data_IF_311343521141
#
_entry.id   IF_311343521141
#
_cell.length_a   1.000
_cell.length_b   1.000
_cell.length_c   1.000
_cell.angle_alpha   90.00
_cell.angle_beta   90.00
_cell.angle_gamma   90.00
#
_symmetry.space_group_name_H-M   'P 1'
#
loop_
_entity.id
_entity.type
_entity.pdbx_description
1 polymer ?
#
# COMPACT_ATOMS: atom_id res chain seq x y z
N UNK A 1 18.33 -1.61 -28.30
CA UNK A 1 16.97 -2.39 -27.56
C UNK A 1 17.08 -2.39 -26.22
N UNK A 2 16.26 -1.51 -25.80
CA UNK A 2 16.36 -1.14 -24.68
C UNK A 2 15.15 -2.69 -23.69
N UNK A 3 15.58 -3.44 -23.09
CA UNK A 3 15.43 -4.89 -22.23
C UNK A 3 14.34 -3.59 -21.43
N UNK A 4 13.34 -3.93 -22.05
CA UNK A 4 12.18 -3.07 -20.76
C UNK A 4 11.83 -3.77 -20.03
N UNK A 5 11.66 -3.47 -18.65
CA UNK A 5 10.70 -4.02 -17.69
C UNK A 5 9.59 -4.52 -17.42
N UNK A 6 9.79 -5.70 -16.93
CA UNK A 6 8.45 -6.46 -17.27
C UNK A 6 7.72 -5.91 -16.09
N UNK A 7 6.25 -6.12 -16.12
CA UNK A 7 4.82 -5.95 -15.43
C UNK A 7 5.01 -6.81 -14.37
N UNK A 8 5.03 -6.62 -13.07
CA UNK A 8 4.65 -7.85 -12.12
C UNK A 8 3.19 -8.05 -11.67
N UNK A 9 2.50 -8.70 -11.82
CA UNK A 9 1.08 -9.15 -10.74
C UNK A 9 1.54 -9.05 -9.02
N UNK A 10 0.26 -8.47 -8.94
CA UNK A 10 0.28 -8.56 -7.40
C UNK A 10 -0.41 -10.14 -6.81
N UNK A 11 0.06 -10.65 -5.89
CA UNK A 11 -0.21 -12.42 -5.64
C UNK A 11 -0.92 -11.52 -4.07
N UNK A 12 -1.52 -11.54 -3.35
CA UNK A 12 -1.86 -11.24 -2.35
C UNK A 12 -1.79 -12.55 -1.46
N UNK A 13 -1.74 -13.84 -1.76
CA UNK A 13 -1.53 -14.78 -1.46
C UNK A 13 -0.19 -14.88 -0.66
N UNK A 14 0.70 -14.17 -1.59
CA UNK A 14 2.33 -14.66 -1.53
C UNK A 14 3.30 -13.26 -1.57
N UNK A 15 2.32 -12.26 -1.02
CA UNK A 15 3.08 -10.80 -0.91
C UNK A 15 3.42 -10.47 0.38
N UNK A 16 3.91 -11.21 1.22
CA UNK A 16 4.16 -11.04 2.31
C UNK A 16 5.49 -9.55 2.16
N UNK A 17 5.42 -8.66 3.64
CA UNK A 17 6.00 -7.11 3.31
C UNK A 17 5.44 -6.31 1.61
N UNK A 18 4.99 -6.14 1.54
CA UNK A 18 4.20 -5.67 0.39
C UNK A 18 3.10 -5.11 0.19
N UNK A 19 3.12 -4.31 -0.57
CA UNK A 19 1.87 -3.17 -0.66
C UNK A 19 1.32 -3.06 -2.22
N UNK A 20 0.13 -3.22 -3.00
CA UNK A 20 -0.40 -2.50 -3.88
C UNK A 20 -0.69 -1.19 -3.79
N UNK A 21 -0.92 -0.17 -4.67
CA UNK A 21 -1.17 1.30 -4.49
C UNK A 21 -1.92 1.21 -6.28
N UNK A 22 -2.66 1.74 -5.87
CA UNK A 22 -3.98 2.11 -6.72
C UNK A 22 -3.48 3.42 -7.46
N UNK A 23 -3.79 4.01 -8.34
CA UNK A 23 -4.08 5.43 -8.99
C UNK A 23 -4.50 7.00 -8.14
N UNK A 24 -5.39 6.51 -7.35
CA UNK A 24 -5.91 7.20 -6.13
C UNK A 24 -5.43 7.49 -5.31
N UNK A 25 -3.84 6.68 -5.06
CA UNK A 25 -3.17 6.32 -3.64
C UNK A 25 -3.84 5.84 -2.43
N UNK A 26 -5.27 5.01 -2.83
CA UNK A 26 -5.56 3.67 -2.56
C UNK A 26 -4.83 2.82 -1.94
N UNK A 27 -4.80 1.91 -1.05
CA UNK A 27 -3.40 0.83 -0.74
C UNK A 27 -4.78 -0.13 -0.98
N UNK A 28 -4.21 -2.04 -1.42
CA UNK A 28 -4.49 -2.68 -1.13
C UNK A 28 -3.23 -4.16 -0.19
N UNK A 29 -3.52 -4.42 0.48
CA UNK A 29 -2.36 -5.21 0.89
C UNK A 29 -3.24 -6.80 1.89
N UNK A 30 -2.10 -7.40 1.91
CA UNK A 30 -2.46 -9.05 2.70
C UNK A 30 -2.19 -8.73 3.63
N UNK A 31 -2.25 -9.52 5.33
CA UNK A 31 -1.52 -9.51 6.16
C UNK A 31 -1.32 -11.55 6.01
N UNK A 32 -0.64 -11.73 6.27
CA UNK A 32 -0.38 -13.26 5.91
C UNK A 32 0.27 -13.59 7.28
N UNK A 33 -0.39 -14.71 7.68
CA UNK A 33 0.03 -15.93 8.51
C UNK A 33 0.07 -17.13 8.79
N UNK A 34 0.65 -18.14 9.80
CA UNK A 34 0.48 -19.18 9.24
C UNK A 34 -0.59 -20.17 9.84
N UNK A 35 -1.43 -20.73 8.81
CA UNK A 35 -2.64 -21.71 8.78
C UNK A 35 -2.53 -22.74 8.89
N UNK A 36 -1.85 -23.80 9.88
CA UNK A 36 -1.33 -25.08 9.65
C UNK A 36 -1.63 -25.87 10.78
N UNK A 37 -2.90 -25.52 11.38
CA UNK A 37 -3.39 -26.28 12.67
C UNK A 37 -4.52 -26.65 12.33
N UNK A 38 -5.02 -27.89 12.89
CA UNK A 38 -6.42 -28.65 12.43
C UNK A 38 -7.94 -27.76 13.18
N UNK A 39 -7.96 -27.15 13.75
CA UNK A 39 -8.34 -26.37 14.70
C UNK A 39 -8.45 -25.29 14.41
N UNK A 40 -7.79 -24.57 13.53
CA UNK A 40 -7.72 -23.30 12.85
C UNK A 40 -9.47 -22.96 12.29
N UNK A 41 -10.10 -22.03 12.01
CA UNK A 41 -11.05 -21.59 11.48
C UNK A 41 -11.12 -20.30 10.38
N UNK A 42 -11.38 -20.17 9.35
CA UNK A 42 -11.16 -19.39 8.39
C UNK A 42 -12.13 -18.35 8.41
N UNK A 43 -13.47 -18.69 9.06
CA UNK A 43 -14.36 -18.09 9.05
C UNK A 43 -14.68 -17.39 10.68
N UNK A 44 -13.67 -17.58 11.79
CA UNK A 44 -12.93 -16.68 13.16
C UNK A 44 -12.14 -15.95 12.85
N UNK A 45 -11.19 -16.58 11.48
CA UNK A 45 -10.37 -15.09 10.96
C UNK A 45 -11.05 -14.17 10.25
N UNK A 46 -11.18 -14.43 9.51
CA UNK A 46 -12.78 -13.25 8.93
C UNK A 46 -13.27 -12.58 10.13
N UNK A 47 -14.07 -12.89 11.11
CA UNK A 47 -14.72 -11.97 11.58
C UNK A 47 -14.02 -11.53 12.91
N UNK A 48 -12.46 -11.67 13.18
CA UNK A 48 -11.83 -11.07 13.78
C UNK A 48 -11.45 -9.86 12.88
N UNK A 49 -10.69 -10.43 11.73
CA UNK A 49 -10.55 -9.28 10.24
C UNK A 49 -11.37 -8.47 10.51
N UNK A 50 -12.97 -8.81 10.55
CA UNK A 50 -13.84 -7.54 9.99
C UNK A 50 -14.09 -6.95 11.24
N UNK A 51 -13.81 -7.23 12.80
CA UNK A 51 -14.33 -6.39 14.38
C UNK A 51 -12.81 -5.73 13.95
N UNK A 52 -11.55 -6.25 14.00
CA UNK A 52 -10.54 -5.04 14.26
C UNK A 52 -10.58 -3.82 13.15
N UNK A 53 -11.28 -3.94 11.83
CA UNK A 53 -11.19 -2.82 10.76
C UNK A 53 -12.17 -1.79 11.25
N UNK A 54 -13.66 -2.59 12.18
CA UNK A 54 -14.55 -1.53 12.15
C UNK A 54 -14.77 -1.24 13.42
N UNK A 55 -13.45 -2.09 14.37
CA UNK A 55 -13.39 -1.12 15.54
C UNK A 55 -12.48 0.32 15.28
N UNK A 56 -11.26 0.03 14.57
CA UNK A 56 -10.34 1.01 13.87
C UNK A 56 -11.36 1.97 13.47
N UNK A 57 -12.27 1.88 12.43
CA UNK A 57 -13.00 2.63 11.30
C UNK A 57 -13.44 3.89 12.38
N UNK A 58 -14.30 3.28 13.48
CA UNK A 58 -15.20 4.03 14.60
C UNK A 58 -14.45 4.63 15.16
N UNK A 59 -13.33 3.90 15.90
CA UNK A 59 -12.67 4.73 17.19
C UNK A 59 -11.91 6.05 16.16
N UNK A 60 -11.07 6.15 15.05
CA UNK A 60 -10.31 6.83 14.86
C UNK A 60 -11.08 8.10 13.47
N UNK A 61 -11.93 7.57 12.98
CA UNK A 61 -12.79 7.82 11.58
C UNK A 61 -14.08 8.18 11.50
N UNK A 62 -14.74 7.35 13.06
CA UNK A 62 -16.38 7.80 13.44
C UNK A 62 -17.32 7.33 11.98
N UNK A 63 -16.67 5.97 11.59
CA UNK A 63 -17.12 5.32 10.62
C UNK A 63 -17.64 4.05 11.49
N UNK A 64 -19.08 3.47 10.77
CA UNK A 64 -19.65 2.07 11.64
C UNK A 64 -19.54 1.69 10.58
N UNK A 65 -19.05 1.62 9.46
CA UNK A 65 -18.96 -0.05 8.53
C UNK A 65 -17.21 -0.53 8.03
N UNK A 66 -17.36 -1.56 8.04
CA UNK A 66 -15.71 -2.76 7.89
C UNK A 66 -15.83 -2.89 6.42
N UNK A 67 -16.61 -2.79 5.32
CA UNK A 67 -17.34 -3.64 4.06
C UNK A 67 -18.03 -2.44 3.22
N UNK A 68 -17.80 -2.32 1.50
CA UNK A 68 -18.89 -1.60 1.47
C UNK A 68 -20.03 -2.26 0.80
N UNK A 69 -20.07 -3.55 1.40
CA UNK A 69 -20.89 -4.65 1.03
C UNK A 69 -21.93 -4.41 2.04
N UNK A 70 -21.98 -3.49 3.49
CA UNK A 70 -22.60 -3.23 4.28
C UNK A 70 -23.20 -1.84 4.13
N UNK A 71 -22.94 -1.66 2.87
CA UNK A 71 -23.56 0.12 2.55
C UNK A 71 -24.52 0.29 1.30
N UNK A 72 -25.82 0.53 1.39
CA UNK A 72 -25.99 1.00 0.35
C UNK A 72 -25.64 2.08 -0.91
N UNK A 73 -26.00 1.94 -1.87
CA UNK A 73 -25.59 2.53 -3.56
C UNK A 73 -25.07 4.24 -2.88
N UNK A 74 -25.94 4.71 -2.32
CA UNK A 74 -25.91 6.25 -1.69
C UNK A 74 -24.53 6.84 -0.94
N UNK A 75 -24.17 5.32 -0.17
CA UNK A 75 -23.49 5.35 1.07
C UNK A 75 -22.32 4.99 0.32
N UNK A 76 -22.46 4.54 -0.77
CA UNK A 76 -20.69 4.06 -1.57
C UNK A 76 -20.40 5.38 -2.56
N UNK A 77 -20.99 5.68 -3.21
CA UNK A 77 -20.56 6.83 -3.95
C UNK A 77 -20.37 8.41 -2.57
N UNK A 78 -20.53 7.99 -1.64
CA UNK A 78 -20.36 9.29 -0.54
C UNK A 78 -19.08 8.85 0.48
N UNK A 79 -19.25 7.69 0.84
CA UNK A 79 -18.37 7.59 1.67
C UNK A 79 -17.02 6.94 1.27
N UNK A 80 -15.85 7.38 1.24
CA UNK A 80 -14.79 6.54 1.10
C UNK A 80 -14.11 5.32 2.22
N UNK A 81 -14.37 4.15 2.61
CA UNK A 81 -13.98 3.87 3.81
C UNK A 81 -12.72 3.50 4.34
N UNK A 82 -12.04 4.22 5.37
CA UNK A 82 -10.95 4.13 6.04
C UNK A 82 -10.14 2.86 5.91
N UNK A 83 -10.46 2.23 6.17
CA UNK A 83 -10.22 0.50 6.18
C UNK A 83 -11.38 -0.19 5.73
N UNK A 84 -11.17 -1.41 4.83
CA UNK A 84 -12.09 -1.43 3.81
C UNK A 84 -11.53 -3.18 4.37
N UNK A 85 -12.28 -4.14 5.11
CA UNK A 85 -12.04 -5.82 4.77
C UNK A 85 -12.63 -6.37 3.49
N UNK A 86 -11.61 -7.33 2.47
CA UNK A 86 -12.58 -7.45 1.12
C UNK A 86 -12.39 -8.97 1.12
N UNK A 87 -11.92 -9.88 2.17
CA UNK A 87 -11.72 -11.25 1.99
C UNK A 87 -10.40 -11.91 2.80
N UNK A 88 -10.77 -12.87 3.06
CA UNK A 88 -9.72 -14.03 3.87
C UNK A 88 -9.66 -15.29 3.07
N UNK A 89 -8.25 -15.63 2.79
CA UNK A 89 -7.82 -16.86 1.78
C UNK A 89 -7.02 -17.87 2.55
N UNK A 90 -7.54 -19.36 2.50
CA UNK A 90 -6.00 -20.15 2.87
C UNK A 90 -5.51 -21.15 1.56
N UNK A 91 -4.52 -20.55 1.25
CA UNK A 91 -3.59 -21.18 0.59
C UNK A 91 -2.42 -22.00 1.38
N UNK A 92 -1.88 -22.88 0.96
CA UNK A 92 -0.73 -23.63 1.36
C UNK A 92 -0.25 -24.02 2.40
N UNK A 93 -1.43 -23.60 3.60
CA UNK A 93 -1.64 -23.36 5.37
C UNK A 93 -1.11 -22.29 5.33
N UNK A 94 -1.35 -21.35 4.92
CA UNK A 94 -1.20 -19.84 4.89
C UNK A 94 -2.58 -19.19 4.68
N UNK A 95 -2.92 -18.10 5.65
CA UNK A 95 -4.10 -17.62 5.84
C UNK A 95 -3.78 -15.68 4.88
N UNK A 96 -4.54 -15.41 4.27
CA UNK A 96 -3.96 -14.07 3.69
C UNK A 96 -5.30 -13.45 4.09
N UNK A 97 -4.96 -12.08 5.09
CA UNK A 97 -6.81 -11.52 4.95
C UNK A 97 -6.03 -10.41 4.03
N UNK A 98 -7.41 -9.64 2.93
CA UNK A 98 -7.22 -8.55 2.41
C UNK A 98 -7.42 -7.44 3.11
N UNK A 99 -7.20 -6.51 2.84
CA UNK A 99 -7.53 -5.23 3.53
C UNK A 99 -7.19 -4.31 2.07
N UNK A 100 -8.58 -2.93 1.69
CA UNK A 100 -8.35 -2.11 0.85
C UNK A 100 -8.25 -1.12 1.92
N UNK A 101 -7.18 0.71 2.12
CA UNK A 101 -7.25 1.14 3.08
C UNK A 101 -7.30 2.49 2.10
N UNK A 102 -7.51 3.69 2.37
CA UNK A 102 -8.18 4.87 1.84
C UNK A 102 -6.83 5.30 1.61
N UNK A 103 -5.79 5.37 2.12
CA UNK A 103 -4.42 6.43 2.16
C UNK A 103 -3.27 6.02 2.85
N UNK A 104 -2.28 6.08 2.93
CA UNK A 104 -0.70 5.93 3.76
C UNK A 104 -1.02 6.01 5.15
N UNK A 105 -1.81 7.27 5.27
CA UNK A 105 -1.85 7.44 6.88
C UNK A 105 -2.62 6.50 7.79
N UNK A 106 -3.87 6.20 6.35
CA UNK A 106 -4.85 4.92 7.21
C UNK A 106 -4.59 3.75 7.27
N UNK A 107 -3.36 3.31 6.42
CA UNK A 107 -2.70 2.22 6.23
C UNK A 107 -1.62 2.56 7.50
N UNK A 108 -0.64 3.61 7.70
CA UNK A 108 -0.07 3.23 8.99
C UNK A 108 -1.10 3.13 10.34
N UNK A 109 -1.54 4.02 10.58
CA UNK A 109 -2.62 4.27 11.66
C UNK A 109 -2.87 2.55 12.03
N UNK A 110 -3.96 1.76 11.04
CA UNK A 110 -4.28 0.25 11.30
C UNK A 110 -2.77 -0.47 11.49
N UNK A 111 -1.77 -0.56 10.75
CA UNK A 111 -0.95 -1.48 10.91
C UNK A 111 0.55 -0.57 11.88
N UNK A 112 0.50 -0.15 12.67
CA UNK A 112 1.56 0.51 13.34
C UNK A 112 2.40 -0.36 13.63
N UNK A 113 2.06 -1.49 14.71
CA UNK A 113 2.56 -2.25 15.08
C UNK A 113 3.44 -2.88 14.21
N UNK A 114 3.16 -3.36 13.23
CA UNK A 114 4.06 -3.95 12.49
C UNK A 114 5.03 -3.12 11.67
N UNK A 115 4.70 -2.00 11.16
CA UNK A 115 5.23 -0.42 11.07
C UNK A 115 6.59 -0.67 11.83
N UNK A 116 6.56 -0.08 13.15
CA UNK A 116 7.45 -0.24 14.14
C UNK A 116 8.09 -1.13 14.40
N UNK A 117 7.61 -2.27 15.04
CA UNK A 117 8.38 -3.70 14.66
C UNK A 117 9.41 -3.52 13.54
N UNK A 118 9.41 -3.26 12.16
CA UNK A 118 10.18 -3.05 10.74
C UNK A 118 10.73 -1.74 10.88
N UNK A 119 10.91 -1.23 12.44
CA UNK A 119 11.91 -0.02 12.95
C UNK A 119 11.48 1.34 12.08
N UNK A 120 9.99 1.37 11.37
CA UNK A 120 9.73 2.38 10.68
C UNK A 120 8.65 3.63 11.75
N UNK A 121 7.83 4.09 10.89
CA UNK A 121 7.00 5.10 11.48
C UNK A 121 5.89 5.34 10.32
N UNK A 122 6.10 5.03 9.53
CA UNK A 122 4.68 5.42 8.47
C UNK A 122 4.95 5.14 7.13
N UNK A 123 3.81 4.89 6.65
CA UNK A 123 3.92 4.57 4.82
C UNK A 123 3.51 5.98 4.83
N UNK A 124 2.84 6.70 3.61
CA UNK A 124 2.22 7.82 3.54
C UNK A 124 1.89 7.65 1.60
N UNK A 125 0.96 7.64 0.99
CA UNK A 125 0.77 7.78 -0.57
C UNK A 125 0.05 9.04 -0.34
N UNK A 126 -0.11 9.85 -1.89
CA UNK A 126 -0.89 10.96 -2.15
C UNK A 126 -0.57 10.68 -4.20
N UNK A 127 -1.93 11.78 -5.10
CA UNK A 127 -1.58 12.26 -5.95
C UNK A 127 -0.33 13.56 -5.72
N UNK A 128 0.35 13.48 -6.40
CA UNK A 128 1.59 14.55 -5.89
C UNK A 128 0.81 15.73 -6.10
N UNK A 129 -0.20 16.12 -6.84
CA UNK A 129 -1.19 17.41 -7.01
C UNK A 129 -2.03 17.77 -5.67
N UNK A 130 -2.47 16.90 -4.94
CA UNK A 130 -2.46 16.98 -3.35
C UNK A 130 -1.88 16.69 -2.07
N UNK A 131 -0.26 16.50 -2.50
CA UNK A 131 0.64 15.83 -1.40
C UNK A 131 0.96 17.33 -0.74
N UNK A 132 1.05 16.36 0.71
CA UNK A 132 1.18 17.67 2.01
C UNK A 132 3.12 17.11 2.32
N UNK A 133 3.34 16.48 1.58
CA UNK A 133 4.97 15.46 1.60
C UNK A 133 5.61 16.30 0.97
N UNK A 134 6.12 17.33 1.77
CA UNK A 134 7.45 17.86 1.14
C UNK A 134 8.86 16.49 0.33
N UNK A 135 8.38 16.92 -0.72
CA UNK A 135 10.35 16.49 -1.61
C UNK A 135 11.52 17.01 -1.16
N UNK A 136 12.18 16.38 -1.30
CA UNK A 136 13.94 16.70 -1.30
C UNK A 136 14.47 16.15 -2.03
N UNK A 137 15.75 16.69 -2.73
CA UNK A 137 16.57 15.55 -2.74
C UNK A 137 16.39 15.33 -4.85
N UNK A 138 17.40 14.62 -5.48
CA UNK A 138 17.25 13.91 -7.08
C UNK A 138 16.16 12.59 -6.60
N UNK A 139 15.99 12.80 -8.04
CA UNK A 139 14.91 11.51 -7.87
C UNK A 139 15.66 11.15 -9.46
N UNK A 140 15.57 9.71 -9.64
CA UNK A 140 15.69 9.24 -10.71
C UNK A 140 14.79 8.07 -11.91
N UNK A 141 14.63 8.30 -13.15
CA UNK A 141 13.68 7.09 -13.63
C UNK A 141 14.18 5.87 -13.30
N UNK A 142 13.01 4.95 -13.49
CA UNK A 142 12.74 3.41 -13.31
C UNK A 142 14.16 2.74 -14.25
N UNK A 143 15.01 3.32 -15.14
CA UNK A 143 15.73 2.59 -15.55
C UNK A 143 17.42 3.69 -15.21
N UNK A 144 17.33 4.33 -14.38
CA UNK A 144 18.29 5.14 -13.32
C UNK A 144 19.27 6.29 -14.22
N UNK A 145 18.51 6.42 -15.68
CA UNK A 145 19.74 6.92 -16.52
C UNK A 145 19.31 8.79 -16.84
N UNK A 146 17.97 9.10 -16.34
CA UNK A 146 17.48 10.51 -16.26
C UNK A 146 17.24 10.93 -14.76
N UNK A 147 17.69 12.28 -14.56
CA UNK A 147 17.68 12.75 -13.23
C UNK A 147 16.30 13.91 -13.36
N UNK A 148 15.58 13.79 -12.33
CA UNK A 148 14.63 15.03 -12.46
C UNK A 148 14.64 15.67 -10.59
N UNK A 149 14.59 17.34 -10.86
CA UNK A 149 15.04 17.56 -9.64
C UNK A 149 13.73 17.60 -8.74
N UNK A 150 13.50 17.74 -7.25
CA UNK A 150 11.71 17.58 -6.73
C UNK A 150 10.97 18.71 -6.86
N UNK A 151 11.24 19.37 -7.44
CA UNK A 151 10.31 21.01 -8.11
C UNK A 151 9.93 21.04 -9.18
N UNK A 152 10.69 20.12 -10.38
CA UNK A 152 10.20 19.53 -11.47
C UNK A 152 9.12 18.35 -11.32
N UNK A 153 9.58 17.65 -10.62
CA UNK A 153 8.57 16.38 -9.97
C UNK A 153 7.23 16.56 -9.32
N UNK A 154 7.17 17.98 -8.84
CA UNK A 154 5.96 18.51 -7.98
C UNK A 154 4.96 18.66 -9.63
N UNK A 155 5.39 19.60 -10.63
CA UNK A 155 4.42 19.61 -11.70
C UNK A 155 3.39 18.71 -12.72
N UNK A 156 3.82 17.11 -12.02
CA UNK A 156 3.81 15.89 -12.24
C UNK A 156 2.51 15.31 -11.44
N UNK A 157 0.93 16.73 -11.02
CA UNK A 157 0.05 16.54 -10.21
C UNK A 157 -0.72 15.07 -10.41
N UNK A 158 -0.38 14.54 -11.45
CA UNK A 158 -1.53 13.36 -12.02
C UNK A 158 -0.51 12.27 -11.05
N UNK A 159 0.38 12.50 -10.77
CA UNK A 159 1.31 10.99 -10.27
C UNK A 159 0.90 10.89 -9.00
N UNK A 160 1.26 9.40 -9.04
CA UNK A 160 0.81 8.83 -7.63
C UNK A 160 2.22 8.82 -6.61
N UNK A 161 2.73 9.38 -5.57
CA UNK A 161 3.60 9.41 -4.86
C UNK A 161 3.75 8.08 -3.64
N UNK A 162 4.24 7.51 -3.45
CA UNK A 162 4.45 6.46 -2.64
C UNK A 162 5.78 6.74 -1.37
N UNK A 163 6.22 7.28 -0.36
CA UNK A 163 6.54 7.12 1.05
C UNK A 163 6.81 6.15 1.58
N UNK A 164 8.06 5.57 2.38
CA UNK A 164 7.98 4.49 3.77
C UNK A 164 9.30 4.87 4.31
N UNK A 165 9.22 4.86 5.28
CA UNK A 165 10.74 4.77 6.39
C UNK A 165 10.90 3.56 6.77
N UNK A 166 10.94 2.54 6.39
CA UNK A 166 10.54 1.11 6.79
C UNK A 166 10.99 -0.04 5.23
N UNK A 167 11.14 -1.22 5.21
CA UNK A 167 11.29 -2.35 4.18
C UNK A 167 9.99 -3.07 3.94
N UNK A 168 9.84 -2.54 2.42
CA UNK A 168 8.48 -3.06 2.18
C UNK A 168 8.53 -2.85 0.50
N UNK A 169 8.17 -3.73 0.07
CA UNK A 169 7.79 -3.95 -1.40
C UNK A 169 6.50 -3.20 -1.80
N UNK A 170 6.56 -2.58 -2.71
CA UNK A 170 5.72 -1.94 -3.16
C UNK A 170 5.47 -2.38 -4.58
N UNK A 171 3.98 -2.24 -5.05
CA UNK A 171 3.70 -3.04 -6.23
C UNK A 171 2.38 -1.68 -7.03
N UNK A 172 2.58 -1.10 -8.12
CA UNK A 172 1.64 -0.07 -8.25
C UNK A 172 0.52 -0.25 -9.60
N UNK A 173 -0.32 -0.01 -9.77
CA UNK A 173 -1.53 -0.27 -11.35
C UNK A 173 -0.73 0.36 -12.06
N UNK A 174 -0.04 1.24 -12.05
CA UNK A 174 0.62 1.84 -13.48
C UNK A 174 2.20 1.90 -13.12
N UNK A 175 3.33 1.83 -14.16
CA UNK A 175 4.56 2.02 -14.26
C UNK A 175 5.22 3.16 -13.17
N UNK A 176 6.51 2.84 -13.14
CA UNK A 176 7.37 3.72 -12.00
C UNK A 176 7.74 4.56 -12.99
N UNK A 177 7.66 5.82 -12.76
CA UNK A 177 8.63 7.16 -13.28
C UNK A 177 9.57 7.50 -13.11
N UNK A 178 9.60 7.24 -11.53
CA UNK A 178 10.85 8.10 -11.03
C UNK A 178 10.88 7.25 -9.38
N UNK A 179 11.94 7.11 -8.76
CA UNK A 179 12.46 6.68 -7.30
C UNK A 179 13.26 7.50 -7.11
N UNK A 180 13.35 7.49 -5.68
CA UNK A 180 14.45 7.99 -4.68
C UNK A 180 15.79 7.13 -4.91
N UNK A 181 17.08 7.72 -5.18
CA UNK A 181 18.65 7.13 -5.00
C UNK A 181 18.57 5.51 -4.40
N UNK A 182 18.04 5.38 -3.26
CA UNK A 182 17.80 4.07 -1.97
C UNK A 182 17.39 3.58 -2.32
N UNK A 183 16.40 3.00 -3.71
CA UNK A 183 15.53 2.57 -4.08
C UNK A 183 15.42 1.73 -4.85
N UNK A 184 14.87 0.31 -4.99
CA UNK A 184 15.55 -0.96 -5.57
C UNK A 184 14.59 -1.11 -6.62
N UNK A 185 14.53 -1.10 -7.86
CA UNK A 185 13.30 -0.94 -8.88
C UNK A 185 13.53 -2.65 -9.68
N UNK A 186 12.29 -3.47 -9.67
CA UNK A 186 11.99 -4.96 -9.52
C UNK A 186 11.45 -5.16 -10.56
N UNK A 187 10.49 -4.43 -11.50
CA UNK A 187 10.07 -4.53 -12.52
C UNK A 187 9.74 -3.01 -12.67
N UNK A 188 8.78 -3.15 -13.80
CA UNK A 188 8.28 -1.87 -14.27
C UNK A 188 7.45 -0.69 -13.33
N UNK A 189 6.00 -2.12 -12.51
CA UNK A 189 5.43 -1.46 -11.95
C UNK A 189 5.78 -1.89 -10.23
N UNK A 190 6.93 -2.63 -9.88
CA UNK A 190 7.37 -2.81 -8.31
C UNK A 190 9.03 -2.13 -8.29
N UNK A 191 8.73 -2.02 -6.62
CA UNK A 191 10.24 -1.23 -6.33
C UNK A 191 10.32 -2.07 -4.91
N UNK A 192 11.44 -1.74 -4.37
CA UNK A 192 11.63 -2.17 -2.87
C UNK A 192 12.42 -1.42 -2.35
N UNK A 193 12.44 -0.76 -1.28
CA UNK A 193 12.30 -0.35 -0.02
C UNK A 193 12.84 -0.84 1.05
N UNK A 194 14.86 -0.88 0.95
CA UNK A 194 15.35 -1.77 1.99
C UNK A 194 15.31 -1.46 3.61
N UNK A 195 15.42 -0.19 3.47
CA UNK A 195 15.87 0.71 4.93
C UNK A 195 14.93 1.40 5.31
N UNK A 196 15.82 1.95 6.63
CA UNK A 196 14.65 3.19 7.24
C UNK A 196 14.92 4.43 7.63
N UNK A 197 15.55 4.76 6.15
CA UNK A 197 16.12 5.84 5.72
C UNK A 197 14.92 6.69 5.04
N UNK A 198 14.44 6.34 4.93
CA UNK A 198 13.07 6.73 3.71
C UNK A 198 13.01 6.65 2.03
N UNK A 199 12.22 6.18 1.79
CA UNK A 199 12.15 6.14 0.01
C UNK A 199 10.83 6.47 -0.23
N UNK A 200 11.18 6.93 -2.04
CA UNK A 200 10.06 7.37 -2.77
C UNK A 200 10.18 6.87 -4.10
N UNK A 201 8.88 6.65 -4.14
CA UNK A 201 8.30 5.69 -5.27
C UNK A 201 7.40 6.66 -6.16
N UNK A 202 7.55 7.04 -7.48
CA UNK A 202 6.33 8.00 -8.28
C UNK A 202 5.70 6.79 -9.31
N UNK A 203 4.86 6.61 -9.12
CA UNK A 203 4.03 6.20 -10.23
C UNK A 203 3.68 7.09 -11.06
N UNK A 204 3.12 6.67 -12.77
CA UNK A 204 2.63 7.62 -13.40
C UNK A 204 1.11 7.80 -13.41
#
# INVERSE_FOLDING_TARGET
EGCGLFTKSYDFTEAENSIYVEDNATIRAAMISDFDKDYYSIDELAGVAQQEALSFNKNVYDCSYYSYDQMTKEEKESILLPVCYEKAVVKDKKASVVFTYANGDTYTGFNSAEIQNAGGSKLYTSQLGSSTMALSGDFVTSDGQKHISSEDLMKKTDYCLVYADYPVTVFGEHDIAYVSPNVTVLASNCAQITGNDGGYIIFK
#
